data_IF_312242719732
#
_entry.id   IF_312242719732
#
_cell.length_a   1.000
_cell.length_b   1.000
_cell.length_c   1.000
_cell.angle_alpha   90.00
_cell.angle_beta   90.00
_cell.angle_gamma   90.00
#
_symmetry.space_group_name_H-M   'P 1'
#
loop_
_entity.id
_entity.type
_entity.pdbx_description
1 polymer ?
#
# COMPACT_ATOMS: atom_id res chain seq x y z
N UNK A 1 -0.41 9.86 -39.27
CA UNK A 1 -1.61 9.27 -38.49
C UNK A 1 -1.48 9.75 -37.16
N UNK A 2 -2.75 10.80 -36.67
CA UNK A 2 -2.82 11.24 -35.27
C UNK A 2 -3.01 10.63 -34.25
N UNK A 3 -3.78 8.67 -34.31
CA UNK A 3 -3.06 8.01 -33.49
C UNK A 3 -2.76 6.39 -32.81
N UNK A 4 -2.59 6.52 -31.37
CA UNK A 4 -1.69 6.12 -31.33
C UNK A 4 -2.58 4.81 -30.29
N UNK A 5 -2.55 3.18 -30.61
CA UNK A 5 -2.72 2.06 -30.09
C UNK A 5 -2.16 1.27 -29.29
N UNK A 6 -2.60 1.54 -27.94
CA UNK A 6 -1.82 0.59 -26.83
C UNK A 6 -2.17 -0.58 -27.15
N UNK A 7 -1.63 -1.44 -26.73
CA UNK A 7 -2.28 -3.20 -26.62
C UNK A 7 -1.51 -3.85 -25.10
N UNK A 8 -2.47 -4.00 -24.57
CA UNK A 8 -2.37 -4.29 -22.87
C UNK A 8 -2.29 -6.12 -22.61
N UNK A 9 -1.98 -6.71 -22.04
CA UNK A 9 -2.16 -8.28 -21.48
C UNK A 9 -1.59 -8.33 -20.19
N UNK A 10 -3.04 -8.91 -19.81
CA UNK A 10 -2.57 -9.16 -18.16
C UNK A 10 -3.20 -11.23 -18.11
N UNK A 11 -2.86 -11.79 -17.41
CA UNK A 11 -3.20 -13.21 -17.25
C UNK A 11 -3.44 -12.89 -15.55
N UNK A 12 -4.39 -14.15 -15.27
CA UNK A 12 -4.45 -14.49 -14.08
C UNK A 12 -4.85 -13.65 -13.14
N UNK A 13 -5.39 -12.37 -13.51
CA UNK A 13 -6.44 -11.22 -13.32
C UNK A 13 -8.01 -11.40 -12.93
N UNK A 14 -8.19 -10.96 -12.07
CA UNK A 14 -10.28 -10.02 -11.95
C UNK A 14 -10.18 -8.82 -12.42
N UNK A 15 -9.56 -8.62 -12.25
CA UNK A 15 -9.56 -6.92 -12.61
C UNK A 15 -8.51 -6.29 -13.42
N UNK A 16 -8.37 -5.25 -13.92
CA UNK A 16 -7.40 -4.34 -15.13
C UNK A 16 -7.53 -2.57 -14.71
N UNK A 17 -6.00 -1.83 -14.60
CA UNK A 17 -6.02 -0.58 -14.57
C UNK A 17 -4.65 -0.61 -15.23
N UNK A 18 -4.78 1.26 -15.58
CA UNK A 18 -3.64 1.43 -16.72
C UNK A 18 -3.65 2.70 -16.16
N UNK A 19 -2.49 3.31 -16.46
CA UNK A 19 -2.21 4.99 -15.84
C UNK A 19 -1.18 5.45 -17.40
N UNK A 20 -2.18 6.77 -17.78
CA UNK A 20 -0.82 7.11 -18.37
C UNK A 20 -0.67 9.04 -17.94
N UNK A 21 0.28 9.43 -18.21
CA UNK A 21 0.93 10.76 -18.25
C UNK A 21 2.30 10.66 -18.98
N UNK A 22 2.66 12.00 -19.57
CA UNK A 22 3.63 11.79 -20.18
C UNK A 22 4.74 12.50 -19.47
N UNK A 23 4.58 12.94 -18.11
CA UNK A 23 5.30 13.59 -17.78
C UNK A 23 6.08 13.04 -16.52
N UNK A 24 5.74 11.62 -16.30
CA UNK A 24 5.94 10.59 -15.17
C UNK A 24 7.59 10.29 -15.17
N UNK A 25 7.98 10.84 -14.10
CA UNK A 25 8.79 10.46 -13.38
C UNK A 25 8.67 8.81 -12.85
N UNK A 26 9.83 7.87 -13.69
CA UNK A 26 9.77 6.29 -13.45
C UNK A 26 11.33 5.92 -12.25
N UNK A 27 10.51 5.07 -11.13
CA UNK A 27 12.14 4.54 -10.85
C UNK A 27 11.72 3.33 -11.26
N UNK A 28 13.10 2.19 -10.77
CA UNK A 28 12.76 1.11 -10.85
C UNK A 28 13.65 0.50 -9.88
N UNK A 29 13.16 -0.58 -9.23
CA UNK A 29 13.83 -1.52 -8.69
C UNK A 29 13.33 -2.80 -8.44
N UNK A 30 14.39 -4.16 -7.98
CA UNK A 30 13.92 -5.23 -7.89
C UNK A 30 14.06 -6.27 -6.98
N UNK A 31 13.40 -7.24 -6.73
CA UNK A 31 12.80 -8.42 -5.70
C UNK A 31 13.25 -9.66 -6.72
N UNK A 32 14.74 -10.01 -6.54
CA UNK A 32 15.22 -11.09 -7.88
C UNK A 32 14.08 -11.44 -9.11
N UNK A 33 13.69 -12.17 -9.78
CA UNK A 33 12.85 -11.41 -11.21
C UNK A 33 11.57 -10.84 -11.02
N UNK A 34 11.57 -10.30 -10.22
CA UNK A 34 10.30 -9.39 -10.00
C UNK A 34 10.67 -8.02 -10.10
N UNK A 35 10.02 -7.20 -11.06
CA UNK A 35 10.15 -5.89 -11.24
C UNK A 35 9.29 -5.07 -10.43
N UNK A 36 9.86 -3.86 -9.86
CA UNK A 36 8.99 -2.75 -9.13
C UNK A 36 9.28 -1.92 -9.95
N UNK A 37 8.40 -0.52 -9.87
CA UNK A 37 8.45 0.25 -10.79
C UNK A 37 7.46 1.66 -9.97
N UNK A 38 7.76 2.79 -9.49
CA UNK A 38 7.24 3.99 -9.09
C UNK A 38 7.24 4.63 -10.47
N UNK A 39 5.96 5.45 -10.60
CA UNK A 39 5.54 6.43 -11.50
C UNK A 39 4.41 7.39 -10.91
N UNK A 40 5.66 8.65 -11.03
CA UNK A 40 5.16 9.69 -10.26
C UNK A 40 5.01 11.14 -11.07
N UNK A 41 3.98 11.94 -10.84
CA UNK A 41 4.04 13.09 -11.19
C UNK A 41 5.17 14.19 -10.80
N UNK A 42 5.13 14.22 -11.83
CA UNK A 42 6.17 15.38 -11.60
C UNK A 42 6.99 16.85 -10.25
N UNK A 43 5.65 17.26 -9.94
CA UNK A 43 5.39 17.82 -8.90
C UNK A 43 6.02 17.41 -7.15
N UNK A 44 5.60 16.10 -7.60
CA UNK A 44 6.11 14.63 -6.56
C UNK A 44 6.78 14.21 -6.55
N UNK A 45 7.80 14.20 -8.14
CA UNK A 45 8.52 13.22 -8.19
C UNK A 45 10.21 13.44 -7.14
N UNK A 46 10.19 14.78 -6.19
CA UNK A 46 11.54 15.07 -5.41
C UNK A 46 11.37 13.79 -4.24
N UNK A 47 9.94 13.57 -3.39
CA UNK A 47 9.51 12.58 -2.75
C UNK A 47 9.18 11.37 -3.07
N UNK A 48 9.01 10.93 -3.87
CA UNK A 48 8.95 9.70 -4.50
C UNK A 48 10.26 8.89 -4.95
N UNK A 49 11.50 9.03 -4.41
CA UNK A 49 12.82 8.55 -4.94
C UNK A 49 12.78 7.53 -4.36
N UNK A 50 12.52 6.71 -3.46
CA UNK A 50 12.54 5.10 -2.61
C UNK A 50 11.30 4.58 -2.71
N UNK A 51 10.41 5.00 -3.61
CA UNK A 51 8.81 4.63 -3.75
C UNK A 51 9.27 2.90 -4.20
N UNK A 52 10.47 2.83 -5.46
CA UNK A 52 10.37 1.55 -5.89
C UNK A 52 11.19 0.26 -5.27
N UNK A 53 12.27 1.45 -4.33
CA UNK A 53 13.27 0.49 -3.44
C UNK A 53 11.84 0.21 -2.78
N UNK A 54 11.07 0.84 -1.95
CA UNK A 54 10.32 0.38 -1.14
C UNK A 54 9.55 -0.85 -1.39
N UNK A 55 8.91 -0.60 -2.28
CA UNK A 55 8.04 -1.32 -2.83
C UNK A 55 8.68 -3.02 -3.46
N UNK A 56 9.82 -2.91 -3.65
CA UNK A 56 10.49 -4.11 -3.97
C UNK A 56 11.17 -4.73 -2.49
N UNK A 57 11.08 -4.06 -1.46
CA UNK A 57 11.14 -4.46 0.05
C UNK A 57 10.28 -5.10 0.06
N UNK A 58 8.95 -4.68 0.26
CA UNK A 58 7.36 -5.02 0.57
C UNK A 58 7.26 -6.61 -0.48
N UNK A 59 7.57 -6.46 -1.83
CA UNK A 59 7.49 -7.55 -2.27
C UNK A 59 8.35 -8.57 -1.60
N UNK A 60 9.39 -7.96 -1.30
CA UNK A 60 10.50 -9.66 -0.14
C UNK A 60 9.60 -9.83 0.78
N UNK A 61 9.59 -9.02 1.73
CA UNK A 61 9.20 -9.09 2.82
C UNK A 61 7.58 -10.14 2.80
N UNK A 62 6.47 -9.41 1.66
CA UNK A 62 5.33 -10.82 1.62
C UNK A 62 5.62 -12.17 1.07
N UNK A 63 6.70 -11.41 -0.03
CA UNK A 63 7.12 -13.02 -0.70
C UNK A 63 7.51 -14.25 0.10
N UNK A 64 8.57 -13.99 1.08
CA UNK A 64 9.44 -14.84 1.90
C UNK A 64 8.06 -15.27 2.77
N UNK A 65 7.39 -14.73 3.50
CA UNK A 65 6.49 -14.49 4.79
C UNK A 65 5.33 -15.39 4.79
N UNK A 66 4.47 -14.73 3.19
CA UNK A 66 3.04 -15.23 2.85
C UNK A 66 3.22 -15.87 1.71
N UNK A 67 4.10 -16.08 0.90
CA UNK A 67 4.39 -16.98 -0.01
C UNK A 67 4.16 -16.00 -1.74
N UNK A 68 5.06 -16.92 -2.23
CA UNK A 68 5.92 -15.78 -3.40
C UNK A 68 4.68 -15.47 -4.26
N UNK A 69 5.60 -13.86 -5.21
CA UNK A 69 4.02 -13.19 -5.87
C UNK A 69 4.31 -13.46 -6.90
N UNK A 70 3.11 -13.58 -7.39
CA UNK A 70 3.22 -14.45 -8.37
C UNK A 70 3.17 -14.24 -10.02
N UNK A 71 2.95 -12.62 -10.09
CA UNK A 71 3.25 -11.80 -11.11
C UNK A 71 4.34 -11.44 -11.52
N UNK A 72 4.75 -10.60 -12.72
CA UNK A 72 6.31 -10.56 -12.92
C UNK A 72 6.73 -8.91 -12.61
N UNK A 73 5.86 -8.76 -12.14
CA UNK A 73 6.01 -6.79 -11.92
C UNK A 73 5.11 -6.60 -10.69
N UNK A 74 5.10 -5.49 -10.38
CA UNK A 74 4.51 -4.67 -9.57
C UNK A 74 4.78 -2.62 -9.71
N UNK A 75 3.93 -2.13 -9.82
CA UNK A 75 3.86 -0.37 -10.25
C UNK A 75 2.91 0.11 -9.20
N UNK A 76 4.05 0.97 -8.40
CA UNK A 76 3.28 1.83 -7.64
C UNK A 76 2.98 3.26 -8.23
N UNK A 77 1.79 3.78 -8.68
CA UNK A 77 1.59 4.85 -9.00
C UNK A 77 1.33 5.91 -8.26
N UNK A 78 1.67 7.59 -8.32
CA UNK A 78 1.08 8.14 -7.82
C UNK A 78 0.19 8.50 -8.06
N UNK A 79 -1.10 9.20 -7.51
CA UNK A 79 -2.75 9.36 -7.24
C UNK A 79 -3.15 9.94 -6.47
N UNK A 80 -4.21 10.47 -5.98
CA UNK A 80 -5.14 10.55 -5.11
C UNK A 80 -5.55 10.30 -3.55
N UNK A 81 -5.43 8.80 -4.15
CA UNK A 81 -5.87 7.82 -2.96
C UNK A 81 -5.15 6.07 -3.22
N UNK A 82 -5.36 5.56 -2.55
CA UNK A 82 -5.17 4.25 -2.92
C UNK A 82 -6.14 3.35 -3.91
N UNK A 83 -5.63 2.25 -3.78
CA UNK A 83 -6.50 1.73 -4.82
C UNK A 83 -5.31 0.53 -5.06
N UNK A 84 -6.20 -1.25 -4.86
CA UNK A 84 -5.19 -2.25 -5.16
C UNK A 84 -5.37 -3.19 -6.42
N UNK A 85 -5.42 -2.65 -7.87
CA UNK A 85 -5.66 -2.95 -9.16
C UNK A 85 -4.13 -3.81 -9.04
N UNK A 86 -4.37 -5.28 -9.69
CA UNK A 86 -3.39 -6.52 -9.46
C UNK A 86 -2.54 -5.72 -10.87
N UNK A 87 -0.98 -5.65 -10.28
CA UNK A 87 0.14 -5.50 -10.53
C UNK A 87 0.10 -4.07 -10.65
N UNK A 88 -0.54 -3.00 -10.53
CA UNK A 88 -0.57 -1.57 -10.32
C UNK A 88 -1.70 -1.16 -8.81
N UNK A 89 -0.66 -0.49 -8.14
CA UNK A 89 -1.61 0.44 -6.94
C UNK A 89 -1.47 1.35 -7.49
N UNK A 90 -2.44 2.36 -7.02
CA UNK A 90 -2.54 3.78 -7.00
C UNK A 90 -2.14 4.22 -5.40
N UNK A 91 -1.42 5.01 -5.15
CA UNK A 91 -1.35 5.47 -3.87
C UNK A 91 -0.66 7.22 -3.71
N UNK A 92 -0.71 7.81 -2.43
CA UNK A 92 -0.96 8.97 -2.67
C UNK A 92 0.48 9.73 -1.48
N UNK A 93 0.45 10.67 -1.06
CA UNK A 93 1.32 11.41 -0.24
C UNK A 93 2.96 11.58 -0.04
N UNK A 94 4.03 11.32 0.61
CA UNK A 94 5.43 11.72 0.17
C UNK A 94 5.51 10.73 1.07
N UNK A 95 7.17 10.40 0.83
CA UNK A 95 8.38 9.74 2.01
C UNK A 95 8.61 10.85 3.05
N UNK A 96 8.33 9.97 4.36
CA UNK A 96 8.06 8.74 4.89
C UNK A 96 6.45 8.15 4.73
N UNK A 97 5.73 9.42 5.15
CA UNK A 97 4.30 9.59 5.50
C UNK A 97 3.42 8.55 4.25
N UNK A 98 3.93 8.35 3.41
CA UNK A 98 3.73 7.33 2.34
C UNK A 98 3.77 5.49 2.22
N UNK A 99 4.54 4.91 2.94
CA UNK A 99 5.12 3.81 3.14
C UNK A 99 4.16 2.71 3.79
N UNK A 100 2.96 3.31 4.88
CA UNK A 100 1.94 2.36 5.26
C UNK A 100 0.84 2.22 3.98
N UNK A 101 0.55 3.04 3.12
CA UNK A 101 -0.20 2.84 2.32
C UNK A 101 0.39 2.46 1.27
N UNK A 102 1.67 2.52 0.46
CA UNK A 102 2.34 1.45 0.12
C UNK A 102 2.45 0.05 -0.01
N UNK A 103 2.92 -0.02 1.53
CA UNK A 103 3.19 -1.51 1.98
C UNK A 103 1.09 -2.01 1.94
N UNK A 104 0.21 -1.16 2.36
CA UNK A 104 -0.99 -1.65 2.38
C UNK A 104 -1.52 -2.18 1.01
N UNK A 105 -1.46 -1.32 -0.09
CA UNK A 105 -1.75 -1.66 -1.54
C UNK A 105 -0.60 -2.48 -1.85
N UNK A 106 0.34 -2.76 -1.94
CA UNK A 106 0.79 -3.91 -2.34
C UNK A 106 0.43 -4.98 -1.27
N UNK A 107 0.24 -5.14 -0.55
CA UNK A 107 -0.29 -5.92 0.71
C UNK A 107 -1.44 -6.63 0.08
N UNK A 108 -2.10 -5.90 -0.72
CA UNK A 108 -3.51 -6.85 -1.23
C UNK A 108 -3.46 -7.41 -2.62
N UNK A 109 -1.82 -7.24 -3.18
CA UNK A 109 -1.56 -8.61 -4.23
C UNK A 109 -2.04 -9.65 -3.89
N UNK A 110 -1.33 -10.09 -2.08
CA UNK A 110 -1.70 -11.21 -1.46
C UNK A 110 -3.28 -11.39 -1.12
N UNK A 111 -4.12 -10.66 -0.61
CA UNK A 111 -5.51 -11.09 0.16
C UNK A 111 -6.26 -9.93 -1.21
N UNK A 112 -7.08 -9.95 -2.18
CA UNK A 112 -7.71 -9.38 -2.95
C UNK A 112 -6.88 -9.91 -4.35
N UNK A 113 -5.74 -9.80 -4.98
CA UNK A 113 -5.11 -9.93 -5.94
C UNK A 113 -4.92 -11.65 -6.42
N UNK A 114 -4.45 -12.44 -5.32
CA UNK A 114 -4.29 -13.75 -5.26
C UNK A 114 -5.50 -14.65 -4.71
N UNK A 115 -5.96 -13.94 -3.32
CA UNK A 115 -6.58 -14.67 -2.52
C UNK A 115 -7.87 -13.88 -2.80
N UNK A 116 -8.95 -13.41 -3.87
CA UNK A 116 -10.25 -12.86 -3.55
C UNK A 116 -10.81 -13.41 -3.22
N UNK A 117 -11.87 -12.24 -2.77
CA UNK A 117 -13.34 -12.10 -1.52
C UNK A 117 -14.11 -11.30 -2.71
N UNK A 118 -15.35 -11.48 -1.77
CA UNK A 118 -16.47 -10.59 -1.99
C UNK A 118 -16.15 -9.45 -1.13
N UNK A 119 -15.31 -7.94 -1.57
CA UNK A 119 -15.34 -7.38 -0.79
C UNK A 119 -16.44 -5.89 -0.65
N UNK A 120 -17.48 -6.31 -1.57
CA UNK A 120 -18.70 -5.52 -0.92
C UNK A 120 -19.05 -5.91 0.44
N UNK A 121 -19.39 -6.91 0.50
CA UNK A 121 -19.93 -7.81 1.69
C UNK A 121 -18.95 -8.98 2.80
N UNK A 122 -17.74 -8.73 2.53
CA UNK A 122 -16.62 -9.40 3.45
C UNK A 122 -15.11 -8.80 2.81
N UNK A 123 -15.19 -7.52 3.23
CA UNK A 123 -14.24 -6.49 3.66
C UNK A 123 -12.82 -6.55 4.27
N UNK A 124 -13.55 -7.32 5.47
CA UNK A 124 -12.84 -7.59 6.59
C UNK A 124 -11.71 -8.79 5.79
N UNK A 125 -11.71 -9.75 5.17
CA UNK A 125 -11.18 -10.74 4.25
C UNK A 125 -9.86 -10.07 3.39
N UNK A 126 -10.25 -9.11 2.53
CA UNK A 126 -8.99 -8.36 1.91
C UNK A 126 -8.46 -7.29 2.84
N UNK A 127 -9.18 -6.08 3.16
CA UNK A 127 -8.70 -5.41 4.23
C UNK A 127 -8.14 -5.79 5.36
N UNK A 128 -8.50 -6.65 6.35
CA UNK A 128 -8.48 -7.02 7.71
C UNK A 128 -6.83 -7.58 7.55
N UNK A 129 -6.45 -8.54 6.54
CA UNK A 129 -5.52 -9.34 6.10
C UNK A 129 -4.66 -8.05 5.66
N UNK A 130 -4.78 -7.29 5.20
CA UNK A 130 -3.44 -6.38 4.18
C UNK A 130 -3.49 -5.26 5.47
N UNK A 131 -4.21 -4.62 6.43
CA UNK A 131 -3.61 -4.08 7.03
C UNK A 131 -2.83 -4.80 8.32
N UNK A 132 -3.23 -6.43 8.96
CA UNK A 132 -2.08 -6.59 9.49
C UNK A 132 -0.56 -6.92 8.22
N UNK A 133 -0.70 -7.43 7.14
CA UNK A 133 0.25 -7.20 6.06
C UNK A 133 1.09 -6.36 6.19
N UNK A 134 -0.04 -5.14 6.15
CA UNK A 134 0.82 -3.62 6.60
C UNK A 134 1.74 -3.31 7.73
N UNK A 135 1.44 -3.71 8.83
CA UNK A 135 2.37 -3.21 10.06
C UNK A 135 3.44 -4.24 10.12
N UNK A 136 3.28 -5.67 9.70
CA UNK A 136 4.38 -6.75 9.14
C UNK A 136 5.21 -6.23 8.34
N UNK A 137 4.64 -5.76 7.02
CA UNK A 137 6.15 -5.27 6.20
C UNK A 137 6.88 -3.82 6.97
N UNK A 138 6.25 -3.17 7.44
CA UNK A 138 6.30 -1.71 8.22
C UNK A 138 7.57 -2.20 8.92
N UNK A 139 6.91 -3.52 10.42
CA UNK A 139 7.95 -4.03 11.24
C UNK A 139 9.34 -4.38 10.76
N UNK A 140 9.47 -5.15 9.37
CA UNK A 140 10.52 -6.09 8.66
C UNK A 140 11.28 -5.24 7.94
N UNK A 141 10.60 -3.73 7.89
CA UNK A 141 11.63 -2.92 6.61
C UNK A 141 12.20 -1.94 7.57
N UNK A 142 11.19 -1.38 8.36
CA UNK A 142 11.42 0.07 9.05
C UNK A 142 11.72 -0.09 10.52
N UNK A 143 11.81 -1.53 11.32
CA UNK A 143 11.48 -1.32 12.55
C UNK A 143 10.54 -1.50 13.36
N UNK A 144 10.13 -1.53 14.72
CA UNK A 144 8.94 -1.76 15.03
C UNK A 144 7.92 -0.46 15.24
N UNK A 145 8.57 0.69 15.13
CA UNK A 145 8.25 2.60 15.29
C UNK A 145 7.98 2.66 13.73
N UNK A 146 6.87 3.64 13.73
CA UNK A 146 6.42 3.93 12.49
C UNK A 146 7.92 5.11 11.99
N UNK A 147 8.24 5.12 10.99
CA UNK A 147 8.65 6.26 10.37
C UNK A 147 8.30 7.54 10.01
N UNK A 148 8.89 8.44 10.59
CA UNK A 148 7.81 9.64 10.56
C UNK A 148 8.87 10.45 10.66
N UNK A 149 8.37 12.12 10.15
CA UNK A 149 9.21 13.47 10.35
C UNK A 149 9.59 13.71 11.66
N UNK A 150 10.62 14.06 12.53
CA UNK A 150 10.20 14.40 13.49
C UNK A 150 10.03 16.19 13.77
N UNK A 151 9.03 16.22 15.04
CA UNK A 151 8.68 17.68 14.87
C UNK A 151 9.92 18.74 14.82
N UNK A 152 9.16 19.71 14.28
CA UNK A 152 10.30 20.97 13.74
C UNK A 152 10.55 21.70 15.01
N UNK A 153 9.84 21.72 16.20
CA UNK A 153 9.60 22.66 17.01
C UNK A 153 10.77 21.88 18.28
N UNK A 154 11.33 22.31 18.74
CA UNK A 154 12.47 21.61 19.53
C UNK A 154 12.11 21.05 21.03
N UNK A 155 10.81 21.58 21.49
CA UNK A 155 9.95 21.49 22.74
C UNK A 155 9.33 20.40 22.41
N UNK A 156 8.84 19.73 20.99
CA UNK A 156 7.97 19.17 20.85
C UNK A 156 8.66 18.07 20.47
N UNK A 157 9.92 18.12 19.87
CA UNK A 157 11.05 16.80 19.69
C UNK A 157 11.38 16.43 20.79
N UNK A 158 11.74 16.92 21.59
CA UNK A 158 11.87 16.29 23.21
C UNK A 158 11.18 15.24 23.89
N UNK A 159 9.73 15.78 23.85
CA UNK A 159 8.80 14.68 24.38
C UNK A 159 8.25 13.91 23.10
N UNK A 160 8.34 14.25 21.76
CA UNK A 160 7.72 13.22 21.22
C UNK A 160 8.16 11.86 21.63
N UNK A 161 7.57 10.96 21.03
CA UNK A 161 7.39 9.70 21.49
C UNK A 161 7.20 8.67 20.29
N UNK A 162 7.79 8.13 19.66
CA UNK A 162 7.83 7.13 18.39
C UNK A 162 6.44 6.50 18.55
N UNK A 163 5.80 5.98 17.65
CA UNK A 163 4.57 5.20 17.38
C UNK A 163 4.96 3.90 17.37
N UNK A 164 4.43 2.83 17.61
CA UNK A 164 4.90 1.50 17.03
C UNK A 164 3.55 1.23 15.88
N UNK A 165 4.24 0.31 14.93
CA UNK A 165 3.47 0.51 13.85
C UNK A 165 2.37 -0.66 13.84
N UNK A 166 2.64 -1.56 14.88
CA UNK A 166 1.39 -2.50 15.22
C UNK A 166 0.44 -1.77 16.03
N UNK A 167 0.44 -1.09 16.66
CA UNK A 167 -0.27 0.22 17.37
C UNK A 167 -1.15 0.31 16.39
N UNK A 168 -0.08 1.23 15.63
CA UNK A 168 -1.04 2.40 14.77
C UNK A 168 -1.69 1.82 13.62
N UNK A 169 -1.64 0.58 12.97
CA UNK A 169 -2.11 -0.33 11.93
C UNK A 169 -2.98 -1.06 12.61
N UNK A 170 -3.03 -1.52 13.48
CA UNK A 170 -3.71 -2.91 13.82
C UNK A 170 -4.72 -2.62 15.32
N UNK A 171 -4.43 -2.11 16.02
CA UNK A 171 -4.59 -1.97 17.51
C UNK A 171 -5.55 -0.55 17.87
N UNK A 172 -5.16 0.64 17.47
CA UNK A 172 -5.55 1.46 17.94
C UNK A 172 -7.02 2.19 17.04
N UNK A 173 -7.37 1.35 15.80
CA UNK A 173 -8.85 1.52 15.57
C UNK A 173 -9.31 0.85 16.36
N UNK A 174 -8.94 -0.37 15.95
CA UNK A 174 -9.68 -1.63 16.66
C UNK A 174 -10.45 -0.92 18.41
N UNK A 175 -9.41 -1.15 19.36
CA UNK A 175 -9.53 -0.19 20.30
C UNK A 175 -10.08 0.78 20.58
N UNK A 176 -10.66 1.78 19.62
CA UNK A 176 -11.33 2.52 19.79
C UNK A 176 -12.78 2.56 19.43
N UNK A 177 -12.56 1.19 18.33
CA UNK A 177 -14.05 1.13 17.86
C UNK A 177 -14.82 0.26 18.94
N UNK A 178 -13.95 -0.74 19.18
CA UNK A 178 -14.96 -1.58 20.26
C UNK A 178 -14.97 -0.88 21.75
N UNK A 179 -14.13 0.11 22.02
CA UNK A 179 -14.33 1.41 23.11
C UNK A 179 -16.14 1.96 23.14
N UNK A 180 -16.22 2.76 21.89
CA UNK A 180 -17.33 3.25 21.35
C UNK A 180 -18.44 2.36 21.24
N UNK A 181 -18.25 0.59 21.13
CA UNK A 181 -19.43 -0.16 20.43
C UNK A 181 -19.90 0.09 18.97
N UNK A 182 -18.89 0.64 18.41
CA UNK A 182 -18.85 1.09 16.85
C UNK A 182 -18.53 -0.31 15.78
N UNK A 183 -18.42 -1.24 16.27
CA UNK A 183 -17.85 -2.00 15.51
C UNK A 183 -18.37 -3.04 14.74
N UNK A 184 -18.40 -2.95 13.40
CA UNK A 184 -19.06 -3.74 11.96
C UNK A 184 -19.33 -4.87 12.67
N UNK A 185 -20.59 -5.54 11.69
CA UNK A 185 -20.34 -7.39 11.96
C UNK A 185 -19.85 -7.28 10.58
N UNK A 186 -19.05 -8.58 10.36
CA UNK A 186 -18.67 -9.24 9.36
C UNK A 186 -18.71 -9.16 7.97
N UNK A 187 -20.25 -8.81 7.92
CA UNK A 187 -20.89 -8.74 6.53
C UNK A 187 -21.65 -7.55 6.39
N UNK A 188 -20.61 -6.58 6.78
CA UNK A 188 -21.50 -4.96 6.60
C UNK A 188 -20.64 -4.82 5.42
N UNK A 189 -21.71 -4.06 4.11
CA UNK A 189 -21.53 -3.61 2.74
C UNK A 189 -20.47 -2.38 2.94
N UNK A 190 -19.42 -3.01 2.31
CA UNK A 190 -17.86 -1.58 2.23
C UNK A 190 -18.02 -0.63 2.44
N UNK A 191 -19.50 0.06 1.67
CA UNK A 191 -19.70 1.46 1.81
C UNK A 191 -20.40 1.71 3.32
N UNK A 192 -20.62 1.04 4.10
CA UNK A 192 -21.11 1.41 5.60
C UNK A 192 -19.90 1.36 6.09
N UNK A 193 -18.30 1.09 6.14
CA UNK A 193 -17.42 1.20 6.96
C UNK A 193 -16.73 2.89 6.52
N UNK A 194 -16.95 3.44 8.02
CA UNK A 194 -16.66 4.49 7.74
C UNK A 194 -15.22 4.64 8.41
N UNK A 195 -14.34 4.69 7.81
CA UNK A 195 -13.03 5.04 7.91
C UNK A 195 -12.24 4.96 9.08
N UNK A 196 -12.50 4.00 10.07
CA UNK A 196 -12.29 3.77 11.42
C UNK A 196 -11.83 2.52 11.78
#
# INVERSE_FOLDING_TARGET
EDHKTWKYHAENVHDFAFTADPTYRIGESRWEDKACYSLVQEPHASKWQNAADFGAECLRVFSEDFGRYVWHKVIVADARDGMEYPMITLDSGTDPGYRDLLAHEIGHMWFFGQVGNNETYRALLDEGFTEFLTAWAMIEIDGENVVEDLPKNSYRKRFHKPQKAIDTEVYNAYIESATRKTDPIISTHSDCFNGA
#
